data_IF_790183076018
#
_entry.id   IF_790183076018
#
_cell.length_a   1.000
_cell.length_b   1.000
_cell.length_c   1.000
_cell.angle_alpha   90.00
_cell.angle_beta   90.00
_cell.angle_gamma   90.00
#
_symmetry.space_group_name_H-M   'P 1'
#
loop_
_entity.id
_entity.type
_entity.pdbx_description
1 polymer ?
#
# COMPACT_ATOMS: atom_id res chain seq x y z
N UNK A 1 -22.60 -29.78 13.55
CA UNK A 1 -21.93 -28.90 13.05
C UNK A 1 -21.89 -28.02 11.96
N UNK A 2 -22.19 -26.99 11.44
CA UNK A 2 -22.34 -26.08 10.71
C UNK A 2 -21.05 -26.27 10.28
N UNK A 3 -21.38 -26.35 8.61
CA UNK A 3 -20.36 -26.47 7.21
C UNK A 3 -18.89 -25.15 7.74
N UNK A 4 -19.54 -23.81 7.30
CA UNK A 4 -18.34 -22.90 8.03
C UNK A 4 -17.64 -23.37 8.61
N UNK A 5 -17.79 -23.43 10.26
CA UNK A 5 -16.81 -23.88 11.39
C UNK A 5 -16.33 -25.15 11.27
N UNK A 6 -16.44 -26.13 10.01
CA UNK A 6 -15.76 -27.24 9.69
C UNK A 6 -14.82 -27.05 8.61
N UNK A 7 -14.97 -26.09 8.27
CA UNK A 7 -14.15 -25.68 6.91
C UNK A 7 -13.02 -25.16 7.39
N UNK A 8 -13.28 -24.37 8.68
CA UNK A 8 -12.30 -23.50 9.35
C UNK A 8 -11.05 -24.37 10.32
N UNK A 9 -12.24 -25.22 11.02
CA UNK A 9 -11.22 -26.83 11.74
C UNK A 9 -10.70 -27.27 10.61
N UNK A 10 -10.92 -27.70 9.59
CA UNK A 10 -10.02 -28.54 8.82
C UNK A 10 -8.61 -27.75 8.04
N UNK A 11 -9.21 -26.15 7.63
CA UNK A 11 -8.24 -25.36 7.07
C UNK A 11 -7.14 -25.32 8.19
N UNK A 12 -7.30 -25.07 10.05
CA UNK A 12 -6.29 -24.79 10.77
C UNK A 12 -6.05 -26.20 11.19
N UNK A 13 -6.55 -27.35 10.46
CA UNK A 13 -6.37 -28.79 11.28
C UNK A 13 -6.87 -28.99 12.87
N UNK A 14 -7.56 -28.51 13.57
CA UNK A 14 -7.74 -28.32 14.14
C UNK A 14 -8.05 -29.90 15.15
N UNK A 15 -6.86 -30.50 15.94
CA UNK A 15 -7.46 -31.75 16.48
C UNK A 15 -7.43 -31.49 17.47
N UNK A 16 -8.39 -31.81 18.82
CA UNK A 16 -8.60 -31.77 20.04
C UNK A 16 -7.77 -32.97 20.93
N UNK A 17 -8.00 -34.54 20.05
CA UNK A 17 -7.68 -35.68 20.79
C UNK A 17 -6.21 -35.61 20.69
N UNK A 18 -5.01 -34.94 19.88
CA UNK A 18 -4.10 -34.91 19.62
C UNK A 18 -3.52 -33.67 20.16
N UNK A 19 -4.33 -32.63 20.78
CA UNK A 19 -4.04 -31.45 21.16
C UNK A 19 -2.90 -30.93 19.95
N UNK A 20 -3.04 -30.63 18.87
CA UNK A 20 -3.04 -30.24 17.99
C UNK A 20 -3.66 -29.02 17.17
N UNK A 21 -3.09 -28.03 16.78
CA UNK A 21 -3.34 -26.89 15.73
C UNK A 21 -2.17 -26.46 14.77
N UNK A 22 -2.31 -26.51 13.38
CA UNK A 22 -1.68 -25.78 12.69
C UNK A 22 -2.17 -24.22 11.86
N UNK A 23 -1.68 -23.26 12.55
CA UNK A 23 -1.68 -21.96 12.03
C UNK A 23 -1.53 -21.74 10.43
N UNK A 24 -1.99 -21.36 10.01
CA UNK A 24 -2.54 -20.91 8.66
C UNK A 24 -3.07 -19.77 8.57
N UNK A 25 -2.23 -18.80 7.79
CA UNK A 25 -2.53 -17.59 7.36
C UNK A 25 -2.76 -17.12 5.98
N UNK A 26 -2.70 -18.08 5.26
CA UNK A 26 -3.21 -17.66 3.87
C UNK A 26 -4.60 -18.72 3.53
N UNK A 27 -5.42 -17.59 3.45
CA UNK A 27 -6.83 -18.02 2.73
C UNK A 27 -6.70 -18.19 1.41
N UNK A 28 -6.13 -18.02 0.59
CA UNK A 28 -5.95 -18.03 -1.00
C UNK A 28 -5.68 -16.92 -1.28
N UNK A 29 -5.81 -15.75 -0.94
CA UNK A 29 -5.08 -14.33 -1.12
C UNK A 29 -4.19 -13.68 0.27
N UNK A 30 -3.44 -12.56 0.28
CA UNK A 30 -2.87 -11.70 1.19
C UNK A 30 -3.62 -10.43 1.12
N UNK A 31 -3.46 -10.13 1.97
CA UNK A 31 -4.43 -8.46 2.62
C UNK A 31 -3.46 -8.00 2.20
N UNK A 32 -2.26 -7.72 2.46
CA UNK A 32 -1.04 -7.06 3.27
C UNK A 32 0.53 -7.59 2.23
N UNK A 33 1.25 -6.43 1.51
CA UNK A 33 2.07 -7.45 0.48
C UNK A 33 3.76 -8.04 1.80
N UNK A 34 3.15 -8.71 2.97
CA UNK A 34 3.90 -8.81 4.52
C UNK A 34 4.58 -10.58 4.13
N UNK A 35 5.88 -10.77 4.24
CA UNK A 35 6.62 -11.24 3.87
C UNK A 35 7.11 -12.10 6.19
N UNK A 36 6.85 -12.71 6.17
CA UNK A 36 7.36 -13.60 7.72
C UNK A 36 8.94 -14.10 7.45
N UNK A 37 9.19 -14.42 6.26
CA UNK A 37 10.56 -15.00 6.15
C UNK A 37 11.88 -13.89 6.08
N UNK A 38 12.52 -13.38 6.56
CA UNK A 38 13.88 -12.99 6.51
C UNK A 38 14.96 -14.20 5.31
N UNK A 39 15.22 -13.73 4.20
CA UNK A 39 15.61 -12.19 3.38
C UNK A 39 14.69 -11.60 2.79
N UNK A 40 13.33 -12.05 2.36
CA UNK A 40 12.63 -12.15 1.85
C UNK A 40 11.75 -10.18 1.57
N UNK A 41 11.55 -10.09 2.50
CA UNK A 41 11.22 -8.49 3.09
C UNK A 41 11.95 -7.76 2.80
N UNK A 42 11.01 -6.76 1.95
CA UNK A 42 11.57 -5.49 1.73
C UNK A 42 11.96 -4.57 2.11
N UNK A 43 13.26 -4.02 2.48
CA UNK A 43 13.81 -2.80 3.36
C UNK A 43 13.98 -1.20 2.99
N UNK A 44 12.81 -1.18 1.65
CA UNK A 44 12.99 0.20 1.28
C UNK A 44 14.04 1.17 0.89
N UNK A 45 15.47 0.77 0.88
CA UNK A 45 16.92 0.98 0.94
C UNK A 45 16.93 1.96 0.09
N UNK A 46 16.61 1.39 -1.19
CA UNK A 46 16.71 2.35 -2.30
C UNK A 46 15.13 2.85 -3.25
N UNK A 47 15.16 4.13 -2.94
CA UNK A 47 13.62 5.38 -3.43
C UNK A 47 12.52 4.56 -4.50
N UNK A 48 12.10 3.27 -4.10
CA UNK A 48 10.97 2.72 -4.71
C UNK A 48 10.83 2.77 -6.23
N UNK A 49 12.24 3.10 -6.70
CA UNK A 49 12.79 3.12 -8.46
C UNK A 49 12.27 1.64 -8.59
N UNK A 50 12.95 0.69 -7.86
CA UNK A 50 13.30 -0.64 -8.73
C UNK A 50 11.63 -1.23 -8.69
N UNK A 51 10.74 -0.95 -7.77
CA UNK A 51 9.48 -1.49 -7.29
C UNK A 51 8.66 -0.67 -8.52
N UNK A 52 8.62 0.54 -8.96
CA UNK A 52 8.59 1.60 -10.07
C UNK A 52 8.66 0.64 -11.29
N UNK A 53 9.70 0.06 -11.84
CA UNK A 53 9.75 -0.71 -12.72
C UNK A 53 9.38 -1.44 -13.06
N UNK A 54 9.20 -2.50 -11.74
CA UNK A 54 8.16 -3.64 -11.51
C UNK A 54 6.82 -3.20 -11.53
N UNK A 55 5.92 -2.38 -11.27
CA UNK A 55 4.75 -1.97 -11.46
C UNK A 55 4.71 -1.53 -13.23
N UNK A 56 5.67 -0.99 -13.89
CA UNK A 56 5.47 -0.33 -15.30
C UNK A 56 5.59 -1.89 -16.04
N UNK A 57 6.21 -2.80 -15.63
CA UNK A 57 6.43 -3.97 -16.30
C UNK A 57 5.15 -4.84 -16.17
N UNK A 58 4.62 -5.10 -15.31
CA UNK A 58 3.27 -5.59 -14.59
C UNK A 58 2.18 -5.17 -15.15
N UNK A 59 2.37 -3.70 -15.22
CA UNK A 59 0.79 -2.88 -15.57
C UNK A 59 0.75 -3.36 -17.45
N UNK A 60 1.95 -3.73 -17.88
CA UNK A 60 1.97 -3.64 -19.14
C UNK A 60 1.86 -5.47 -19.68
N UNK A 61 1.58 -5.97 -18.79
CA UNK A 61 1.65 -7.82 -18.66
C UNK A 61 2.74 -8.52 -19.14
N UNK A 62 3.73 -7.80 -18.31
CA UNK A 62 5.59 -8.39 -18.88
C UNK A 62 5.58 -8.87 -17.75
N UNK A 63 6.67 -9.71 -17.55
CA UNK A 63 7.60 -10.53 -16.51
C UNK A 63 7.52 -9.42 -15.25
N UNK A 64 7.65 -9.64 -14.06
CA UNK A 64 7.99 -8.54 -12.97
C UNK A 64 9.76 -8.76 -12.89
N UNK A 65 9.95 -9.39 -13.64
CA UNK A 65 12.02 -9.96 -13.22
C UNK A 65 12.25 -9.66 -14.89
N UNK A 66 13.38 -9.18 -14.82
CA UNK A 66 13.94 -8.39 -16.13
C UNK A 66 14.68 -9.72 -16.88
N UNK A 67 14.92 -10.33 -17.85
CA UNK A 67 16.23 -11.72 -17.97
C UNK A 67 17.66 -10.33 -18.42
N UNK A 68 18.10 -10.44 -19.02
CA UNK A 68 19.51 -10.03 -19.24
C UNK A 68 18.92 -9.46 -20.62
N UNK A 69 18.76 -8.12 -20.91
CA UNK A 69 19.02 -7.37 -22.10
C UNK A 69 19.67 -7.26 -23.21
N UNK A 70 21.14 -7.35 -22.49
CA UNK A 70 22.62 -6.07 -23.19
C UNK A 70 22.53 -7.32 -24.48
N UNK A 71 22.68 -8.51 -24.69
CA UNK A 71 22.85 -9.10 -26.00
C UNK A 71 21.93 -8.98 -26.99
N UNK A 72 20.97 -9.11 -26.88
CA UNK A 72 19.58 -8.81 -27.71
C UNK A 72 19.27 -6.99 -28.05
N UNK A 73 20.03 -6.48 -27.26
CA UNK A 73 20.23 -5.13 -27.36
C UNK A 73 20.72 -4.35 -28.23
N UNK A 74 21.89 -5.18 -28.08
CA UNK A 74 23.38 -4.70 -29.20
C UNK A 74 23.08 -5.59 -30.32
N UNK A 75 22.09 -6.66 -30.53
CA UNK A 75 21.82 -7.24 -31.85
C UNK A 75 21.06 -6.44 -32.28
N UNK A 76 20.31 -5.79 -32.01
CA UNK A 76 18.86 -4.41 -32.57
C UNK A 76 19.79 -3.72 -32.67
N UNK A 77 20.58 -3.10 -31.62
CA UNK A 77 21.50 -1.65 -32.16
C UNK A 77 22.35 -2.03 -33.24
N UNK A 78 22.95 -3.27 -33.57
CA UNK A 78 23.80 -3.20 -34.56
C UNK A 78 23.23 -3.31 -35.90
N UNK A 79 21.68 -3.52 -35.73
CA UNK A 79 20.54 -3.97 -37.25
C UNK A 79 19.98 -2.70 -37.24
N UNK A 80 19.88 -1.43 -36.16
CA UNK A 80 19.21 0.08 -36.39
C UNK A 80 20.30 0.82 -36.61
N UNK A 81 21.69 0.77 -36.78
CA UNK A 81 22.27 1.53 -36.67
C UNK A 81 23.70 0.87 -37.25
N UNK A 82 24.45 1.77 -38.17
CA UNK A 82 25.78 1.70 -39.18
C UNK A 82 26.64 1.68 -37.55
N UNK A 83 27.15 0.42 -37.32
CA UNK A 83 28.24 0.53 -36.09
C UNK A 83 29.91 -0.20 -36.89
N UNK A 84 30.59 0.76 -36.84
CA UNK A 84 32.05 0.44 -37.74
C UNK A 84 32.53 -0.85 -36.45
N UNK A 85 33.00 -1.72 -36.88
CA UNK A 85 33.69 -3.47 -36.56
C UNK A 85 34.50 -2.92 -35.76
N UNK A 86 35.20 -1.98 -35.50
CA UNK A 86 36.32 -1.45 -34.74
C UNK A 86 35.56 -1.01 -32.90
N UNK A 87 34.30 -1.00 -33.16
CA UNK A 87 33.74 -0.57 -32.16
C UNK A 87 33.08 -1.87 -31.11
N UNK A 88 33.87 -2.29 -29.99
CA UNK A 88 33.10 -3.45 -28.78
C UNK A 88 31.87 -3.14 -28.49
N UNK A 89 31.18 -4.18 -28.66
CA UNK A 89 29.97 -4.43 -27.60
C UNK A 89 29.73 -3.98 -26.28
N UNK A 90 31.32 -3.88 -25.43
CA UNK A 90 30.95 -3.13 -24.12
C UNK A 90 31.07 -1.80 -24.22
N UNK A 91 32.03 -0.95 -25.40
CA UNK A 91 31.72 0.27 -25.68
C UNK A 91 30.55 1.09 -26.23
N UNK A 92 29.73 0.18 -26.49
CA UNK A 92 27.78 0.49 -27.09
C UNK A 92 27.18 0.35 -25.81
N UNK A 93 27.87 -0.56 -24.37
CA UNK A 93 26.78 -0.63 -23.85
C UNK A 93 27.02 0.18 -22.23
N UNK A 94 28.46 1.00 -22.66
CA UNK A 94 28.74 2.16 -21.80
C UNK A 94 28.24 3.35 -22.52
N UNK A 95 28.15 3.67 -23.60
CA UNK A 95 27.36 4.86 -24.44
C UNK A 95 26.27 4.61 -23.78
N UNK A 96 25.07 3.53 -24.20
CA UNK A 96 23.80 3.26 -24.02
C UNK A 96 23.04 3.17 -22.37
N UNK A 97 24.10 2.64 -21.62
CA UNK A 97 23.96 2.54 -20.32
C UNK A 97 22.06 1.93 -20.10
N UNK A 98 22.18 0.70 -20.38
CA UNK A 98 21.40 -0.14 -20.16
C UNK A 98 19.99 -0.52 -18.57
N UNK A 99 20.95 -0.01 -17.58
CA UNK A 99 20.46 -0.32 -16.69
C UNK A 99 19.75 0.38 -16.28
N UNK A 100 19.58 1.72 -16.83
CA UNK A 100 18.70 2.66 -16.14
C UNK A 100 18.75 3.38 -14.97
N UNK A 101 18.91 3.12 -14.16
CA UNK A 101 18.98 3.45 -12.55
C UNK A 101 18.80 5.02 -12.22
N UNK A 102 18.74 5.71 -13.58
CA UNK A 102 18.24 7.17 -12.86
C UNK A 102 17.54 8.05 -14.04
N UNK A 103 16.86 6.79 -14.76
CA UNK A 103 15.74 7.26 -15.87
C UNK A 103 14.69 8.63 -15.81
N UNK A 104 15.32 9.70 -16.51
CA UNK A 104 14.10 10.58 -16.93
C UNK A 104 12.67 10.65 -17.75
N UNK A 105 12.59 8.97 -18.60
CA UNK A 105 11.84 8.78 -19.74
C UNK A 105 10.91 7.56 -19.14
N UNK A 106 10.09 7.73 -19.20
CA UNK A 106 8.79 7.16 -18.90
C UNK A 106 9.05 5.81 -19.82
N UNK A 107 9.20 5.86 -21.12
CA UNK A 107 9.66 4.70 -21.97
C UNK A 107 10.65 3.70 -21.47
N UNK A 108 11.52 4.07 -20.17
CA UNK A 108 12.85 3.34 -19.85
C UNK A 108 11.85 2.95 -18.75
N UNK A 109 11.20 3.36 -17.99
CA UNK A 109 11.00 2.35 -16.52
C UNK A 109 10.79 1.36 -16.62
N UNK A 110 10.24 0.54 -17.67
CA UNK A 110 9.58 -0.88 -17.56
C UNK A 110 11.07 -1.94 -18.08
N UNK A 111 12.45 -0.93 -18.45
CA UNK A 111 13.49 -1.06 -18.45
C UNK A 111 14.27 -1.14 -17.09
N UNK A 112 13.57 -0.77 -16.25
CA UNK A 112 14.61 -0.74 -14.64
C UNK A 112 14.69 -2.30 -14.13
N UNK A 113 15.91 -2.31 -14.28
CA UNK A 113 16.52 -3.54 -13.61
C UNK A 113 16.15 -3.86 -12.11
N UNK A 114 15.74 -4.93 -11.56
CA UNK A 114 15.64 -5.37 -10.01
C UNK A 114 17.08 -5.86 -9.69
N UNK A 115 17.54 -5.40 -8.47
CA UNK A 115 19.13 -5.87 -8.37
C UNK A 115 18.73 -7.62 -7.46
N UNK A 116 19.64 -8.29 -7.66
CA UNK A 116 19.71 -9.27 -6.79
C UNK A 116 19.71 -9.63 -6.16
N UNK A 117 19.12 -9.11 -5.36
CA UNK A 117 19.02 -8.78 -3.54
C UNK A 117 18.15 -10.11 -3.62
N UNK A 118 18.01 -10.52 -2.39
CA UNK A 118 17.46 -11.54 -1.48
C UNK A 118 15.45 -11.19 -0.88
N UNK A 119 15.67 -9.49 -1.32
CA UNK A 119 14.06 -8.92 -0.79
C UNK A 119 13.54 -8.71 -2.04
N UNK A 120 14.04 -9.14 -3.32
CA UNK A 120 13.42 -9.33 -4.64
C UNK A 120 12.29 -9.74 -4.51
N UNK A 121 11.92 -10.74 -3.93
CA UNK A 121 10.34 -11.15 -3.65
C UNK A 121 9.64 -10.16 -2.69
N UNK A 122 10.06 -9.33 -1.71
CA UNK A 122 9.19 -8.13 -1.41
C UNK A 122 8.66 -6.65 -2.20
N UNK A 123 9.75 -6.61 -3.03
CA UNK A 123 9.81 -5.70 -4.52
C UNK A 123 8.56 -6.04 -4.91
N UNK A 124 8.47 -6.87 -5.26
CA UNK A 124 7.69 -7.98 -6.68
C UNK A 124 6.27 -7.50 -6.01
N UNK A 125 5.66 -8.38 -4.92
CA UNK A 125 4.68 -8.33 -4.13
C UNK A 125 4.23 -6.98 -3.83
N UNK A 126 4.74 -5.77 -3.24
CA UNK A 126 4.57 -4.65 -2.86
C UNK A 126 3.84 -3.80 -4.47
N UNK A 127 4.83 -4.34 -5.58
CA UNK A 127 4.18 -4.02 -7.19
C UNK A 127 3.12 -4.40 -7.33
N UNK A 128 2.76 -6.12 -6.84
CA UNK A 128 1.74 -6.37 -7.41
C UNK A 128 0.63 -6.03 -6.45
N UNK A 129 0.27 -5.40 -5.50
CA UNK A 129 -0.68 -4.89 -4.39
C UNK A 129 -0.88 -3.82 -5.64
N UNK A 130 0.30 -2.74 -5.77
CA UNK A 130 0.11 -1.41 -6.19
C UNK A 130 -0.72 -1.30 -7.51
N UNK A 131 -0.10 -2.37 -8.36
CA UNK A 131 -1.00 -2.84 -9.98
C UNK A 131 -2.31 -3.12 -9.54
N UNK A 132 -2.63 -3.47 -8.66
CA UNK A 132 -3.61 -4.12 -8.17
C UNK A 132 -4.77 -2.84 -7.79
N UNK A 133 -4.27 -2.33 -6.46
CA UNK A 133 -4.82 -1.29 -6.28
C UNK A 133 -4.90 -0.23 -6.64
N UNK A 134 -4.14 -0.04 -7.70
CA UNK A 134 -4.60 1.54 -8.51
C UNK A 134 -4.87 1.44 -9.81
N UNK A 135 -5.09 -0.18 -10.15
CA UNK A 135 -6.04 -0.71 -11.50
C UNK A 135 -5.04 0.00 -12.36
N UNK A 136 -3.68 -0.44 -12.52
CA UNK A 136 -2.63 0.18 -13.71
C UNK A 136 -2.55 -1.13 -14.81
N UNK A 137 -3.44 -1.73 -14.72
CA UNK A 137 -4.23 -2.37 -16.27
C UNK A 137 -4.28 -1.91 -16.93
N UNK A 138 -5.77 -1.31 -16.24
CA UNK A 138 -6.61 -0.83 -17.46
C UNK A 138 -6.59 0.84 -17.32
N UNK A 139 -5.35 1.47 -16.27
CA UNK A 139 -5.81 3.08 -16.40
C UNK A 139 -4.94 3.94 -17.99
N UNK A 140 -5.68 3.78 -18.74
CA UNK A 140 -5.23 4.44 -20.03
C UNK A 140 -3.85 5.61 -19.81
N UNK A 141 -4.03 6.61 -19.18
CA UNK A 141 -3.15 7.47 -18.49
C UNK A 141 -1.46 6.96 -18.58
N UNK A 142 -1.85 5.96 -17.68
CA UNK A 142 -0.84 5.46 -17.04
C UNK A 142 -0.08 4.57 -17.99
N UNK A 143 -0.64 3.63 -18.90
CA UNK A 143 -0.61 3.09 -19.89
C UNK A 143 0.47 3.77 -21.38
N UNK A 144 -0.43 5.25 -21.71
CA UNK A 144 0.28 6.16 -22.43
C UNK A 144 1.35 6.65 -21.98
N UNK A 145 1.52 7.46 -20.61
CA UNK A 145 2.33 7.43 -20.37
C UNK A 145 3.69 6.63 -20.66
N UNK A 146 3.92 5.32 -20.22
CA UNK A 146 4.68 4.39 -20.31
C UNK A 146 5.32 3.53 -21.70
N UNK A 147 4.06 4.39 -22.72
CA UNK A 147 4.18 4.20 -24.32
C UNK A 147 5.12 5.05 -24.66
N UNK A 148 5.52 6.33 -24.19
CA UNK A 148 6.16 7.38 -24.85
C UNK A 148 6.42 8.06 -25.79
N UNK A 149 5.22 9.34 -25.81
CA UNK A 149 4.85 9.70 -27.42
C UNK A 149 6.19 10.23 -27.74
N UNK A 150 7.65 10.85 -26.94
CA UNK A 150 8.56 11.61 -27.71
C UNK A 150 9.94 11.39 -27.54
N UNK A 151 10.33 10.68 -28.79
CA UNK A 151 11.70 10.63 -29.21
C UNK A 151 12.19 11.70 -29.84
N UNK A 152 12.39 12.84 -28.59
CA UNK A 152 12.51 14.44 -29.55
C UNK A 152 14.06 14.21 -29.90
N UNK A 153 15.43 13.63 -29.79
CA UNK A 153 16.21 13.42 -30.46
C UNK A 153 16.70 11.69 -30.71
N UNK A 154 17.93 11.71 -31.32
CA UNK A 154 18.39 11.07 -31.82
C UNK A 154 18.71 9.63 -31.19
N UNK A 155 19.39 10.31 -30.18
CA UNK A 155 19.60 9.24 -29.42
C UNK A 155 18.17 8.49 -28.67
N UNK A 156 17.22 8.92 -28.21
CA UNK A 156 16.08 8.30 -27.86
C UNK A 156 15.42 7.53 -28.90
N UNK A 157 15.35 7.98 -30.00
CA UNK A 157 14.58 6.78 -31.11
C UNK A 157 15.80 6.25 -31.03
N UNK A 158 16.67 5.61 -31.27
CA UNK A 158 18.20 4.49 -31.12
C UNK A 158 17.62 3.47 -30.34
N UNK A 159 17.59 4.43 -29.31
CA UNK A 159 17.62 3.21 -27.91
C UNK A 159 16.14 2.59 -27.81
N UNK A 160 14.96 3.39 -28.15
CA UNK A 160 13.78 3.15 -28.34
C UNK A 160 13.89 1.87 -29.38
N UNK A 161 14.37 1.76 -30.48
CA UNK A 161 13.97 0.76 -31.59
C UNK A 161 15.32 -0.34 -31.60
N UNK A 162 15.95 -0.05 -30.44
CA UNK A 162 17.33 -1.01 -29.71
C UNK A 162 16.65 -1.93 -28.52
N UNK A 163 15.51 -1.42 -27.95
CA UNK A 163 15.39 -2.15 -26.94
C UNK A 163 14.65 -3.62 -27.11
N UNK A 164 14.82 -4.46 -26.72
CA UNK A 164 13.88 -5.83 -27.09
C UNK A 164 13.20 -5.87 -26.29
N UNK A 165 11.98 -6.61 -26.69
CA UNK A 165 10.68 -6.75 -26.56
C UNK A 165 10.68 -7.74 -24.84
N UNK A 166 10.26 -7.12 -23.94
CA UNK A 166 10.07 -7.72 -22.58
C UNK A 166 9.45 -8.88 -22.92
N UNK A 167 9.48 -10.13 -22.10
CA UNK A 167 8.86 -11.24 -21.76
C UNK A 167 7.66 -11.33 -21.07
N UNK A 168 6.64 -11.97 -21.92
CA UNK A 168 5.10 -12.06 -21.36
C UNK A 168 4.88 -12.92 -20.01
N UNK A 169 3.90 -12.56 -19.15
CA UNK A 169 3.83 -13.31 -17.96
C UNK A 169 2.65 -13.90 -17.70
N UNK A 170 2.46 -15.37 -18.02
CA UNK A 170 1.85 -16.76 -18.07
C UNK A 170 1.20 -16.66 -16.93
N UNK A 171 0.38 -15.97 -16.44
CA UNK A 171 -1.41 -16.40 -16.17
C UNK A 171 -1.04 -16.61 -14.43
N UNK A 172 0.22 -16.19 -13.72
CA UNK A 172 0.41 -16.22 -12.17
C UNK A 172 0.52 -14.79 -11.71
N UNK A 173 -0.62 -13.94 -11.04
CA UNK A 173 -0.86 -12.97 -10.65
C UNK A 173 -0.82 -13.34 -8.82
N UNK A 174 -0.13 -13.21 -8.08
CA UNK A 174 -0.71 -12.38 -6.82
C UNK A 174 -1.93 -12.34 -6.49
N UNK A 175 -3.11 -12.77 -5.46
CA UNK A 175 -4.24 -12.32 -5.62
C UNK A 175 -4.32 -11.46 -3.87
N UNK A 176 -4.54 -10.18 -4.37
CA UNK A 176 -5.07 -9.22 -2.85
C UNK A 176 -6.68 -9.16 -3.05
N UNK A 177 -6.87 -9.23 -1.58
CA UNK A 177 -8.05 -8.58 -1.08
C UNK A 177 -7.62 -7.31 -0.87
N UNK A 178 -8.87 -6.00 -1.27
CA UNK A 178 -8.00 -5.06 -1.07
C UNK A 178 -9.19 -4.16 -0.62
N UNK A 179 -8.30 -3.23 0.95
CA UNK A 179 -9.94 -2.77 1.60
C UNK A 179 -10.21 -1.06 1.04
N UNK A 180 -11.09 -0.76 0.73
CA UNK A 180 -11.39 0.74 0.11
C UNK A 180 -10.77 0.65 -0.98
N UNK A 181 -10.54 -0.46 -2.65
CA UNK A 181 -9.93 -0.32 -3.43
C UNK A 181 -10.40 0.62 -4.63
N UNK A 182 -12.05 0.96 -4.34
CA UNK A 182 -12.59 1.52 -5.16
C UNK A 182 -12.02 3.07 -4.80
N UNK A 183 -11.61 3.39 -3.68
CA UNK A 183 -11.41 4.87 -3.35
C UNK A 183 -10.00 5.12 -3.81
N UNK A 184 -8.93 4.32 -3.53
CA UNK A 184 -7.53 4.29 -4.03
C UNK A 184 -7.33 4.46 -5.64
N UNK A 185 -8.20 3.84 -6.61
CA UNK A 185 -8.22 3.32 -7.83
C UNK A 185 -8.82 5.14 -7.90
N UNK A 186 -10.21 5.35 -7.53
CA UNK A 186 -10.27 6.81 -8.19
C UNK A 186 -9.65 7.96 -8.15
N UNK A 187 -9.06 7.96 -6.62
CA UNK A 187 -7.92 8.99 -6.11
C UNK A 187 -6.67 9.15 -7.38
N UNK A 188 -6.07 7.91 -7.51
CA UNK A 188 -5.11 7.73 -8.32
C UNK A 188 -5.43 8.07 -9.93
N UNK A 189 -6.39 7.51 -10.14
CA UNK A 189 -6.89 7.93 -11.72
C UNK A 189 -7.02 9.74 -11.88
N UNK A 190 -7.44 10.52 -10.80
CA UNK A 190 -7.95 11.48 -10.84
C UNK A 190 -6.77 12.46 -10.92
N UNK A 191 -5.66 11.61 -9.90
CA UNK A 191 -4.19 12.64 -9.65
C UNK A 191 -3.34 12.76 -11.08
N UNK A 192 -3.53 11.03 -11.33
CA UNK A 192 -2.48 10.46 -12.45
C UNK A 192 -2.97 11.42 -13.93
N UNK A 193 -4.22 11.41 -14.31
CA UNK A 193 -5.08 12.22 -15.06
C UNK A 193 -4.52 14.02 -15.21
N UNK A 194 -4.64 14.99 -13.71
CA UNK A 194 -4.17 15.93 -13.67
C UNK A 194 -3.02 16.31 -14.24
N UNK A 195 -1.80 15.08 -13.62
CA UNK A 195 -0.29 15.14 -14.01
C UNK A 195 -0.28 15.09 -15.26
N UNK A 196 -1.11 14.33 -16.07
CA UNK A 196 -1.03 13.76 -17.51
C UNK A 196 -1.17 14.86 -18.33
N UNK A 197 -2.44 15.37 -18.37
CA UNK A 197 -2.90 16.44 -18.38
C UNK A 197 -2.48 18.17 -18.88
N UNK A 198 -1.21 18.27 -17.65
CA UNK A 198 -0.31 19.44 -17.44
C UNK A 198 0.97 19.37 -18.83
N UNK A 199 1.04 17.90 -19.16
CA UNK A 199 2.16 17.68 -20.19
C UNK A 199 3.78 17.94 -19.62
N UNK A 200 3.57 18.27 -18.12
CA UNK A 200 5.02 18.37 -17.64
C UNK A 200 5.72 16.82 -17.08
N UNK A 201 6.08 16.15 -18.41
CA UNK A 201 6.44 14.87 -18.23
C UNK A 201 7.67 14.52 -17.07
N UNK A 202 8.41 15.34 -17.24
CA UNK A 202 9.75 15.82 -16.31
C UNK A 202 9.33 15.88 -15.15
N UNK A 203 8.36 16.75 -14.72
CA UNK A 203 8.31 16.95 -13.50
C UNK A 203 7.34 15.09 -12.95
N UNK A 204 6.23 14.94 -13.65
CA UNK A 204 5.84 13.48 -13.37
C UNK A 204 7.19 12.37 -13.53
N UNK A 205 8.09 12.47 -13.84
CA UNK A 205 9.20 11.60 -13.84
C UNK A 205 9.77 11.78 -12.57
N UNK A 206 10.40 13.05 -12.07
CA UNK A 206 10.96 12.90 -10.65
C UNK A 206 10.48 12.42 -9.70
N UNK A 207 8.85 12.56 -10.04
CA UNK A 207 7.80 12.07 -8.55
C UNK A 207 7.37 11.15 -8.74
N UNK A 208 6.81 10.19 -9.75
CA UNK A 208 6.39 8.90 -10.04
C UNK A 208 6.92 7.56 -8.76
N UNK A 209 7.90 7.59 -8.41
CA UNK A 209 8.29 6.98 -7.16
C UNK A 209 7.43 7.39 -6.34
N UNK A 210 7.65 8.79 -5.83
CA UNK A 210 6.89 9.34 -4.55
C UNK A 210 5.68 9.03 -4.58
N UNK A 211 4.76 9.39 -5.61
CA UNK A 211 3.68 9.34 -5.61
C UNK A 211 3.27 7.40 -4.77
N UNK A 212 3.61 6.20 -5.94
CA UNK A 212 3.59 5.31 -5.40
C UNK A 212 4.22 4.85 -4.44
N UNK A 213 5.24 5.38 -3.46
CA UNK A 213 5.35 5.31 -2.49
C UNK A 213 4.62 5.70 -1.24
N UNK A 214 4.04 7.22 -1.16
CA UNK A 214 3.18 7.84 -0.49
C UNK A 214 1.59 6.75 -0.50
N UNK A 215 1.11 6.10 -1.96
CA UNK A 215 -0.26 5.46 -1.92
C UNK A 215 0.20 4.11 -1.11
N UNK A 216 1.50 3.54 -1.57
CA UNK A 216 1.99 2.41 -0.48
C UNK A 216 1.45 2.92 0.79
N UNK A 217 2.00 4.03 1.42
CA UNK A 217 2.23 4.23 2.57
C UNK A 217 0.75 4.84 2.91
N UNK A 218 -0.27 5.02 2.66
CA UNK A 218 -1.66 6.10 3.06
C UNK A 218 -2.38 4.53 3.09
N UNK A 219 -2.13 3.16 2.12
CA UNK A 219 -2.84 1.69 2.16
C UNK A 219 -2.29 1.11 3.50
N UNK A 220 -1.64 1.06 3.36
CA UNK A 220 -0.12 0.37 4.76
C UNK A 220 -1.04 1.23 6.24
N UNK A 221 -0.94 2.50 6.27
CA UNK A 221 -0.90 2.73 7.26
C UNK A 221 -2.64 2.70 7.70
N UNK A 222 -3.63 3.14 6.71
CA UNK A 222 -5.13 2.85 7.51
C UNK A 222 -5.67 0.93 7.23
N UNK A 223 -4.81 0.78 6.49
CA UNK A 223 -5.35 -1.05 6.42
C UNK A 223 -5.02 -1.19 7.45
N UNK A 224 -3.68 -1.25 7.96
CA UNK A 224 -3.09 -2.02 9.01
C UNK A 224 -3.64 -1.30 10.65
N UNK A 225 -4.30 -0.20 10.94
CA UNK A 225 -4.90 0.63 12.06
C UNK A 225 -6.61 0.04 11.58
N UNK A 226 -7.12 -0.14 10.28
CA UNK A 226 -8.63 -0.38 10.70
C UNK A 226 -8.90 -1.74 10.31
N UNK A 227 -8.42 -3.17 10.38
CA UNK A 227 -8.76 -4.17 10.39
C UNK A 227 -9.51 -4.76 11.37
N UNK A 228 -9.56 -4.61 12.47
CA UNK A 228 -10.82 -5.19 13.51
C UNK A 228 -11.16 -3.47 13.98
N UNK A 229 -11.23 -2.63 13.36
CA UNK A 229 -12.54 -1.41 13.79
C UNK A 229 -13.96 -1.10 13.58
N UNK A 230 -14.16 -1.46 14.61
CA UNK A 230 -15.74 -1.41 15.14
C UNK A 230 -16.33 -0.23 14.09
N UNK A 231 -15.74 0.99 14.16
CA UNK A 231 -16.39 1.70 13.52
C UNK A 231 -16.28 2.38 12.52
N UNK A 232 -17.06 2.99 11.06
CA UNK A 232 -16.15 3.68 10.04
C UNK A 232 -15.48 4.60 10.40
N UNK A 233 -14.98 5.14 11.33
CA UNK A 233 -14.78 6.22 11.59
C UNK A 233 -13.51 6.60 10.25
N UNK A 234 -13.83 7.54 10.12
CA UNK A 234 -12.75 8.24 9.20
C UNK A 234 -11.90 8.75 9.72
N UNK A 235 -10.68 7.82 10.33
CA UNK A 235 -9.58 8.29 11.19
C UNK A 235 -8.70 9.08 10.50
N UNK A 236 -8.12 10.26 10.91
CA UNK A 236 -7.33 11.27 10.73
C UNK A 236 -5.75 11.24 11.30
N UNK A 237 -4.83 10.47 10.60
CA UNK A 237 -3.59 10.39 10.63
C UNK A 237 -2.39 12.07 10.49
N UNK A 238 -2.28 12.28 11.50
CA UNK A 238 -2.00 14.03 11.30
C UNK A 238 -0.43 13.75 11.22
N UNK A 239 -0.12 14.36 9.93
CA UNK A 239 1.57 13.87 9.52
C UNK A 239 1.82 15.99 9.92
N UNK A 240 3.10 15.55 10.60
CA UNK A 240 4.15 17.01 10.53
C UNK A 240 5.35 17.64 9.79
N UNK A 241 5.35 18.79 9.25
CA UNK A 241 6.27 19.35 8.08
C UNK A 241 7.48 19.49 8.76
N UNK A 242 8.33 18.88 7.76
CA UNK A 242 10.08 18.06 7.96
C UNK A 242 10.42 19.15 8.49
N UNK A 243 10.47 20.56 8.37
CA UNK A 243 11.50 21.82 9.37
C UNK A 243 10.62 22.02 10.78
N UNK A 244 9.05 21.50 11.06
CA UNK A 244 8.96 22.11 11.80
C UNK A 244 9.09 21.57 13.53
N UNK A 245 9.22 22.40 14.27
CA UNK A 245 9.71 21.73 15.76
C UNK A 245 8.36 21.25 16.25
N UNK A 246 8.00 19.81 16.96
CA UNK A 246 6.90 19.57 17.16
C UNK A 246 6.98 18.79 19.02
N UNK A 247 6.42 19.48 19.61
CA UNK A 247 5.59 19.69 20.71
C UNK A 247 4.95 18.07 21.30
N UNK A 248 5.23 18.07 22.52
CA UNK A 248 4.04 16.43 22.90
C UNK A 248 2.83 16.72 22.54
N UNK A 249 1.83 17.81 22.61
CA UNK A 249 0.47 17.49 22.59
C UNK A 249 0.23 17.64 21.12
N UNK A 250 0.90 17.93 20.04
CA UNK A 250 0.54 18.28 18.60
C UNK A 250 -0.32 16.87 18.21
N UNK A 251 -1.32 17.25 17.26
CA UNK A 251 -2.15 15.72 16.90
C UNK A 251 -0.89 15.55 15.65
N UNK A 252 -0.30 15.59 15.62
CA UNK A 252 0.86 14.97 14.93
C UNK A 252 1.57 14.07 15.76
N UNK A 253 1.79 13.91 16.96
CA UNK A 253 2.08 12.90 17.97
C UNK A 253 0.94 12.26 18.48
N UNK A 254 0.08 12.43 18.80
CA UNK A 254 -0.98 12.09 19.41
C UNK A 254 -1.91 11.17 18.81
N UNK A 255 -2.65 11.56 17.66
CA UNK A 255 -3.15 11.08 16.36
C UNK A 255 -2.72 10.74 14.91
N UNK A 256 -1.41 10.49 15.19
CA UNK A 256 -0.39 10.69 14.14
C UNK A 256 0.21 8.86 13.97
N UNK A 257 0.88 8.79 13.95
CA UNK A 257 1.96 7.46 13.75
C UNK A 257 1.84 6.82 15.04
N UNK A 258 2.05 7.20 15.93
CA UNK A 258 1.86 6.65 17.02
C UNK A 258 0.27 6.01 17.68
N UNK A 259 -0.24 6.09 17.34
CA UNK A 259 -2.02 6.03 16.97
C UNK A 259 -1.86 4.07 16.38
N UNK A 260 -1.27 4.51 15.04
CA UNK A 260 -1.15 3.66 14.25
C UNK A 260 -0.37 2.80 14.89
N UNK A 261 0.88 2.75 15.24
CA UNK A 261 1.44 1.55 15.75
C UNK A 261 0.98 0.72 16.56
N UNK A 262 0.01 1.35 17.67
CA UNK A 262 -0.60 0.74 19.05
C UNK A 262 -1.78 -0.08 18.02
N UNK A 263 -2.40 0.67 17.45
CA UNK A 263 -3.49 -0.48 16.10
C UNK A 263 -3.10 -1.38 15.50
N UNK A 264 -1.89 -1.10 14.99
CA UNK A 264 -1.71 -2.46 14.13
C UNK A 264 -0.45 -3.47 14.77
N UNK A 265 -0.48 -3.08 16.27
CA UNK A 265 0.78 -3.98 17.23
C UNK A 265 0.65 -5.53 16.62
N UNK A 266 -0.94 -5.99 16.59
CA UNK A 266 -1.30 -7.21 16.39
C UNK A 266 -1.60 -7.68 15.32
N UNK A 267 -1.37 -7.08 14.26
CA UNK A 267 -1.67 -7.12 12.70
C UNK A 267 -1.72 -8.44 12.59
N UNK A 268 -0.91 -9.99 12.94
CA UNK A 268 -0.92 -10.45 11.78
C UNK A 268 -2.41 -11.52 12.40
N UNK A 269 -2.09 -11.43 13.89
CA UNK A 269 -3.80 -12.08 14.67
C UNK A 269 -5.25 -11.25 14.00
N UNK A 270 -4.86 -10.09 14.05
CA UNK A 270 -6.22 -9.21 14.09
C UNK A 270 -6.25 -9.48 12.26
N UNK A 271 -5.31 -10.25 11.36
CA UNK A 271 -5.74 -10.55 9.74
C UNK A 271 -6.85 -11.56 10.11
N UNK A 272 -5.67 -12.83 10.64
CA UNK A 272 -6.32 -13.98 11.17
C UNK A 272 -7.50 -14.22 11.41
N UNK A 273 -8.56 -12.98 12.54
CA UNK A 273 -9.78 -12.99 13.15
C UNK A 273 -10.85 -12.18 12.16
N UNK A 274 -9.82 -11.14 11.11
CA UNK A 274 -10.80 -11.04 10.06
C UNK A 274 -11.37 -12.21 8.84
N UNK A 275 -10.19 -12.62 8.78
CA UNK A 275 -10.67 -13.82 7.89
C UNK A 275 -11.65 -14.80 8.76
N UNK A 276 -11.26 -15.60 9.99
CA UNK A 276 -12.08 -16.36 10.39
C UNK A 276 -13.32 -15.91 10.55
N UNK A 277 -13.54 -14.97 11.20
CA UNK A 277 -15.53 -14.33 11.29
C UNK A 277 -15.86 -14.33 9.97
N UNK A 278 -15.49 -13.63 8.76
CA UNK A 278 -15.33 -13.99 7.30
C UNK A 278 -15.87 -15.63 6.96
N UNK A 279 -15.06 -16.40 7.35
CA UNK A 279 -15.03 -17.81 6.91
C UNK A 279 -16.81 -18.52 8.02
N UNK A 280 -16.67 -17.66 8.61
CA UNK A 280 -17.45 -18.67 10.16
C UNK A 280 -18.72 -18.00 9.84
N UNK A 281 -18.49 -16.68 9.20
CA UNK A 281 -20.31 -15.70 9.17
C UNK A 281 -21.04 -16.30 7.38
N UNK A 282 -19.95 -17.50 6.62
CA UNK A 282 -20.12 -18.06 5.33
C UNK A 282 -20.14 -16.95 4.12
N UNK A 283 -19.69 -15.77 4.31
CA UNK A 283 -19.36 -14.84 3.54
C UNK A 283 -17.87 -15.19 1.96
N UNK A 284 -17.38 -16.23 2.89
CA UNK A 284 -15.82 -16.46 2.41
C UNK A 284 -15.52 -17.77 2.76
N UNK A 285 -15.16 -18.29 1.37
CA UNK A 285 -14.78 -19.91 1.20
C UNK A 285 -13.38 -19.71 0.86
N UNK A 286 -12.54 -20.24 1.74
CA UNK A 286 -10.97 -20.80 1.66
C UNK A 286 -10.50 -21.29 0.26
N UNK A 287 -9.82 -20.71 0.18
CA UNK A 287 -8.99 -21.15 -1.50
C UNK A 287 -10.22 -21.15 -2.67
N UNK A 288 -11.04 -20.93 -2.40
CA UNK A 288 -12.37 -20.01 -3.56
C UNK A 288 -12.19 -18.59 -4.02
N UNK A 289 -11.40 -18.10 -5.03
CA UNK A 289 -11.00 -17.01 -5.33
C UNK A 289 -12.98 -16.13 -5.86
N UNK A 290 -13.54 -16.53 -6.32
CA UNK A 290 -14.72 -16.30 -6.53
C UNK A 290 -15.46 -15.50 -5.04
N UNK A 291 -15.34 -15.91 -4.45
CA UNK A 291 -15.78 -15.61 -2.83
C UNK A 291 -15.04 -14.09 -1.75
N UNK A 292 -13.51 -13.56 -2.69
CA UNK A 292 -12.61 -12.48 -2.07
C UNK A 292 -13.11 -11.83 -1.85
N UNK A 293 -14.43 -10.93 -2.83
CA UNK A 293 -14.80 -9.88 -3.16
C UNK A 293 -15.81 -10.23 -2.17
N UNK A 294 -16.76 -11.19 -1.66
CA UNK A 294 -17.40 -11.15 -0.27
C UNK A 294 -17.36 -10.56 0.89
N UNK A 295 -15.64 -10.85 1.29
CA UNK A 295 -15.19 -10.32 2.42
C UNK A 295 -15.80 -9.19 2.87
N UNK A 296 -16.25 -9.12 4.30
CA UNK A 296 -16.63 -8.27 5.03
C UNK A 296 -15.82 -7.41 6.01
N UNK A 297 -15.82 -6.40 6.66
CA UNK A 297 -15.22 -5.92 7.30
C UNK A 297 -15.87 -5.57 9.00
N UNK A 298 -14.79 -5.86 9.97
CA UNK A 298 -15.74 -5.92 10.97
C UNK A 298 -16.98 -5.10 11.36
N UNK A 299 -16.75 -4.00 11.15
CA UNK A 299 -17.96 -3.25 11.31
C UNK A 299 -19.18 -3.19 10.03
N UNK A 300 -19.09 -3.87 9.32
CA UNK A 300 -20.24 -4.17 8.23
C UNK A 300 -20.70 -5.84 8.92
N UNK A 301 -19.89 -6.22 9.69
CA UNK A 301 -20.65 -7.75 10.19
C UNK A 301 -20.94 -7.44 11.58
N UNK A 302 -20.68 -6.54 11.88
CA UNK A 302 -21.25 -5.88 13.01
C UNK A 302 -22.96 -5.19 12.78
N UNK A 303 -23.02 -4.61 11.58
CA UNK A 303 -24.25 -4.37 11.02
C UNK A 303 -25.20 -5.78 10.28
N UNK A 304 -25.04 -6.88 10.04
CA UNK A 304 -25.85 -7.50 9.62
C UNK A 304 -27.01 -7.43 10.34
N UNK A 305 -28.36 -8.42 10.02
CA UNK A 305 -28.88 -8.18 10.37
C UNK A 305 -28.89 -9.51 11.98
N UNK A 306 -29.93 -9.28 12.37
CA UNK A 306 -30.02 -10.06 13.77
C UNK A 306 -29.93 -11.44 13.73
N UNK A 307 -30.13 -12.04 12.45
CA UNK A 307 -30.00 -13.78 12.58
C UNK A 307 -29.42 -13.75 11.78
N UNK A 308 -28.31 -13.10 11.04
CA UNK A 308 -27.16 -13.23 10.52
C UNK A 308 -26.17 -13.11 12.11
N UNK A 309 -25.92 -12.21 12.38
CA UNK A 309 -25.37 -11.38 13.77
C UNK A 309 -25.84 -13.17 14.56
N UNK A 310 -26.80 -13.87 14.94
CA UNK A 310 -26.52 -14.70 15.82
C UNK A 310 -25.84 -15.97 15.33
N UNK A 311 -26.52 -16.28 14.12
CA UNK A 311 -25.46 -16.94 13.30
C UNK A 311 -24.14 -17.40 13.28
N UNK A 312 -23.68 -15.94 12.90
CA UNK A 312 -22.44 -15.61 13.10
C UNK A 312 -21.75 -15.98 14.86
N UNK A 313 -22.57 -15.41 15.71
CA UNK A 313 -22.13 -15.74 16.97
C UNK A 313 -21.86 -17.17 17.40
N UNK A 314 -23.24 -18.16 17.59
CA UNK A 314 -23.23 -19.28 17.52
C UNK A 314 -22.39 -20.22 16.70
N UNK A 315 -21.61 -19.37 15.40
CA UNK A 315 -20.40 -20.35 14.81
C UNK A 315 -19.02 -19.93 15.22
N UNK A 316 -18.83 -18.83 16.18
CA UNK A 316 -18.18 -18.41 16.46
C UNK A 316 -17.37 -19.04 17.79
N UNK A 317 -18.89 -18.85 18.65
CA UNK A 317 -18.70 -20.05 19.88
C UNK A 317 -18.51 -21.07 19.92
N UNK A 318 -18.93 -22.29 18.78
CA UNK A 318 -18.74 -23.96 18.49
C UNK A 318 -17.40 -23.76 17.71
N UNK A 319 -16.85 -22.67 17.02
CA UNK A 319 -15.10 -22.68 16.76
C UNK A 319 -14.63 -22.72 18.31
N UNK A 320 -14.85 -21.89 18.89
CA UNK A 320 -13.74 -21.13 20.06
C UNK A 320 -13.94 -22.65 21.15
N UNK A 321 -15.51 -23.34 21.48
CA UNK A 321 -15.12 -24.41 21.84
C UNK A 321 -14.19 -25.95 21.76
N UNK A 322 -14.48 -25.66 20.16
CA UNK A 322 -13.34 -26.56 20.04
C UNK A 322 -11.98 -26.30 20.21
N UNK A 323 -10.94 -25.11 19.73
CA UNK A 323 -10.39 -24.27 19.67
C UNK A 323 -9.50 -24.51 21.21
N UNK A 324 -10.72 -24.23 22.22
CA UNK A 324 -10.51 -24.02 24.13
C UNK A 324 -10.05 -25.67 24.08
N UNK A 325 -10.75 -26.54 23.82
CA UNK A 325 -10.68 -28.29 24.15
C UNK A 325 -9.19 -28.70 23.77
N UNK A 326 -8.85 -27.95 22.50
CA UNK A 326 -7.29 -28.26 21.60
C UNK A 326 -6.20 -27.76 22.75
N UNK A 327 -6.33 -26.61 22.90
CA UNK A 327 -5.23 -25.16 23.59
C UNK A 327 -5.23 -26.01 24.53
N UNK A 328 -6.50 -26.11 25.49
CA UNK A 328 -7.09 -26.46 27.01
C UNK A 328 -7.01 -24.82 27.53
N UNK A 329 -7.66 -24.27 27.07
CA UNK A 329 -8.44 -22.98 27.11
C UNK A 329 -9.68 -23.28 28.45
N UNK A 330 -9.70 -22.16 29.29
CA UNK A 330 -11.04 -22.60 30.19
C UNK A 330 -11.87 -21.81 29.74
N UNK A 331 -13.35 -22.37 28.77
CA UNK A 331 -14.47 -21.59 28.12
C UNK A 331 -15.48 -22.32 28.61
N UNK A 332 -16.50 -22.02 28.36
CA UNK A 332 -18.28 -22.03 29.02
C UNK A 332 -18.60 -21.17 27.88
N UNK A 333 -19.48 -22.09 26.98
CA UNK A 333 -20.24 -21.48 26.26
C UNK A 333 -21.47 -20.67 26.89
N UNK A 334 -21.38 -19.42 26.50
CA UNK A 334 -22.58 -18.44 27.24
C UNK A 334 -24.01 -19.29 26.39
N UNK A 335 -25.29 -18.92 27.01
CA UNK A 335 -26.11 -19.39 26.87
C UNK A 335 -26.99 -17.96 25.98
N UNK A 336 -27.40 -18.25 25.16
CA UNK A 336 -27.34 -16.55 24.48
C UNK A 336 -29.67 -16.78 24.89
N UNK A 337 -29.66 -15.58 25.55
CA UNK A 337 -31.29 -15.83 26.14
C UNK A 337 -31.80 -14.55 24.72
N UNK A 338 -33.39 -14.67 24.77
CA UNK A 338 -34.09 -13.49 24.10
C UNK A 338 -33.47 -11.93 24.49
N UNK A 339 -33.40 -11.82 25.41
CA UNK A 339 -32.78 -10.05 25.64
C UNK A 339 -30.73 -9.99 25.80
N UNK A 340 -30.31 -11.08 25.11
CA UNK A 340 -29.01 -10.79 24.79
C UNK A 340 -28.66 -10.06 24.04
N UNK A 341 -28.02 -8.98 24.36
CA UNK A 341 -27.47 -8.19 22.78
C UNK A 341 -26.21 -8.98 21.93
N UNK A 342 -26.75 -9.53 21.09
CA UNK A 342 -25.88 -9.90 20.47
C UNK A 342 -24.67 -9.46 19.90
N UNK A 343 -25.02 -7.88 19.31
CA UNK A 343 -23.59 -7.61 18.98
C UNK A 343 -22.85 -7.32 19.77
N UNK A 344 -23.06 -7.01 21.14
CA UNK A 344 -21.61 -6.59 22.32
C UNK A 344 -21.47 -8.21 22.93
N UNK A 345 -22.75 -9.35 22.64
CA UNK A 345 -21.72 -10.90 22.96
C UNK A 345 -20.70 -11.22 22.11
N UNK A 346 -20.72 -10.96 20.86
CA UNK A 346 -20.18 -11.23 19.56
C UNK A 346 -18.62 -10.53 19.95
N UNK A 347 -18.47 -9.56 20.37
CA UNK A 347 -17.55 -8.48 20.22
C UNK A 347 -16.70 -8.87 21.40
N UNK A 348 -17.29 -9.66 22.65
CA UNK A 348 -16.58 -10.15 23.63
C UNK A 348 -16.10 -11.39 23.16
N UNK A 349 -16.99 -12.00 22.53
CA UNK A 349 -16.44 -13.45 21.66
C UNK A 349 -15.13 -13.36 21.25
N UNK A 350 -15.10 -12.06 20.16
CA UNK A 350 -13.88 -12.15 19.43
C UNK A 350 -12.96 -11.41 20.29
N UNK A 351 -12.84 -10.94 21.22
CA UNK A 351 -11.81 -9.98 21.94
C UNK A 351 -10.73 -11.04 22.67
N UNK A 352 -12.19 -11.76 23.41
CA UNK A 352 -11.47 -12.98 24.10
C UNK A 352 -10.55 -14.36 23.46
N UNK A 353 -11.33 -14.11 21.73
CA UNK A 353 -10.54 -15.24 21.11
C UNK A 353 -8.71 -14.78 20.39
N UNK A 354 -8.93 -12.75 20.81
CA UNK A 354 -8.09 -12.45 19.81
C UNK A 354 -6.74 -12.79 21.02
N UNK A 355 -6.89 -12.48 22.45
CA UNK A 355 -6.64 -12.30 23.65
C UNK A 355 -5.56 -14.19 23.56
N UNK A 356 -6.46 -14.90 23.08
CA UNK A 356 -6.20 -16.90 22.79
C UNK A 356 -5.18 -16.78 22.27
N UNK A 357 -5.50 -16.38 20.66
CA UNK A 357 -4.58 -16.29 19.86
C UNK A 357 -3.22 -15.62 19.93
N UNK A 358 -2.79 -14.40 20.48
CA UNK A 358 -1.85 -13.77 20.94
C UNK A 358 -0.99 -14.64 21.87
N UNK A 359 -1.28 -15.57 22.59
CA UNK A 359 -0.56 -16.08 23.21
C UNK A 359 -0.35 -17.52 23.42
N UNK A 360 -1.07 -18.15 21.70
CA UNK A 360 -0.79 -19.46 21.67
C UNK A 360 0.21 -19.50 20.06
N UNK A 361 -0.33 -18.31 19.20
CA UNK A 361 0.29 -18.63 17.99
C UNK A 361 1.79 -18.15 18.86
N UNK A 362 2.90 -18.62 17.89
CA UNK A 362 4.42 -17.79 18.02
C UNK A 362 4.60 -16.69 17.77
N UNK A 363 5.27 -15.95 19.03
CA UNK A 363 5.20 -14.72 19.23
C UNK A 363 6.24 -14.31 18.06
N UNK A 364 7.31 -15.63 17.95
CA UNK A 364 8.23 -15.19 16.81
C UNK A 364 7.65 -14.77 15.44
N UNK A 365 6.61 -15.83 14.85
CA UNK A 365 5.98 -15.39 14.14
C UNK A 365 5.03 -13.83 13.64
N UNK A 366 4.30 -13.51 14.59
CA UNK A 366 3.62 -12.19 14.89
C UNK A 366 4.93 -11.35 15.02
N UNK A 367 5.85 -11.13 15.52
CA UNK A 367 7.06 -10.56 15.13
C UNK A 367 7.52 -10.51 14.10
N UNK A 368 7.68 -11.58 13.27
CA UNK A 368 7.94 -11.53 11.81
C UNK A 368 7.29 -10.55 11.00
N UNK A 369 6.09 -11.09 10.93
CA UNK A 369 4.68 -10.53 10.17
C UNK A 369 4.98 -8.81 10.51
N UNK A 370 5.02 -8.23 11.55
CA UNK A 370 5.23 -7.32 12.17
C UNK A 370 6.10 -6.71 11.54
N UNK A 371 7.47 -7.03 11.32
CA UNK A 371 8.62 -6.45 10.73
C UNK A 371 8.44 -5.75 9.60
N UNK A 372 7.62 -6.31 8.32
CA UNK A 372 7.34 -5.93 7.11
C UNK A 372 6.26 -4.60 7.52
N UNK A 373 5.39 -4.55 8.37
CA UNK A 373 5.52 -3.38 8.95
C UNK A 373 6.44 -2.09 9.20
N UNK A 374 6.90 -2.57 10.33
CA UNK A 374 7.89 -1.73 10.90
C UNK A 374 8.78 -1.26 9.64
N UNK A 375 9.01 -1.98 8.61
CA UNK A 375 10.48 -1.41 7.42
C UNK A 375 9.47 -0.05 6.66
N UNK A 376 8.24 0.13 6.60
CA UNK A 376 8.02 1.53 6.58
C UNK A 376 8.74 2.66 7.20
N UNK A 377 8.98 3.04 8.18
CA UNK A 377 9.93 3.50 8.94
C UNK A 377 10.94 4.55 7.77
N UNK A 378 11.52 2.83 6.61
CA UNK A 378 12.40 3.22 5.89
C UNK A 378 11.97 3.93 4.62
N UNK A 379 10.31 4.27 4.12
CA UNK A 379 10.06 5.24 2.94
C UNK A 379 10.45 6.71 3.72
N UNK A 380 10.49 7.29 4.62
CA UNK A 380 11.32 8.76 4.86
C UNK A 380 9.77 9.46 5.02
N UNK A 381 8.71 8.82 5.55
CA UNK A 381 7.51 9.35 6.22
C UNK A 381 7.55 9.72 7.14
N UNK A 382 8.79 8.82 8.00
CA UNK A 382 8.16 8.76 9.99
C UNK A 382 9.62 9.53 10.17
N UNK A 383 9.45 10.15 11.13
CA UNK A 383 10.88 11.34 11.71
C UNK A 383 10.88 10.58 13.24
N UNK A 384 12.06 10.67 13.72
CA UNK A 384 12.26 10.58 15.03
C UNK A 384 12.37 11.81 15.49
N UNK A 385 11.77 11.67 16.96
CA UNK A 385 11.53 13.27 17.66
C UNK A 385 11.91 13.09 18.93
N UNK A 386 13.16 12.22 18.92
CA UNK A 386 13.21 11.71 20.37
C UNK A 386 12.28 11.16 21.24
N UNK A 387 12.11 11.44 22.58
CA UNK A 387 11.50 11.04 23.42
C UNK A 387 10.36 10.74 23.31
N UNK A 388 9.72 11.46 21.80
CA UNK A 388 8.10 11.77 21.33
C UNK A 388 8.07 10.28 20.52
N UNK A 389 8.81 9.76 20.22
CA UNK A 389 9.00 8.65 19.24
C UNK A 389 9.02 9.25 17.59
N UNK A 390 8.34 8.12 17.03
CA UNK A 390 8.27 8.40 15.40
C UNK A 390 7.17 9.02 15.20
N UNK A 391 6.72 9.95 14.26
CA UNK A 391 5.95 11.00 13.97
C UNK A 391 5.79 10.56 12.13
N UNK A 392 4.60 11.07 11.68
CA UNK A 392 4.40 11.19 10.13
C UNK A 392 5.20 12.48 9.95
N UNK A 393 5.84 12.22 8.92
CA UNK A 393 6.47 13.26 8.46
C UNK A 393 6.55 13.63 6.89
N UNK A 394 5.65 14.64 6.46
CA UNK A 394 5.67 15.67 5.13
C UNK A 394 6.88 16.00 4.56
N UNK A 395 7.41 15.79 3.66
CA UNK A 395 9.04 16.75 3.02
C UNK A 395 8.47 17.75 2.13
N UNK A 396 8.98 18.88 1.89
CA UNK A 396 8.59 19.48 1.11
C UNK A 396 8.44 19.58 -0.31
N UNK A 397 9.07 17.83 -0.83
CA UNK A 397 9.16 17.23 -2.21
C UNK A 397 7.44 16.75 -1.89
N UNK A 398 7.37 16.03 -0.84
CA UNK A 398 5.58 15.20 -1.00
C UNK A 398 4.44 16.61 -0.76
N UNK A 399 5.23 17.65 0.10
CA UNK A 399 3.83 18.76 -0.07
C UNK A 399 3.47 19.70 -1.32
N UNK A 400 5.07 19.41 -1.77
CA UNK A 400 5.15 20.35 -3.54
C UNK A 400 4.34 19.48 -4.64
N UNK A 401 4.49 17.87 -4.67
CA UNK A 401 3.67 17.05 -5.04
C UNK A 401 2.50 16.77 -5.10
N UNK A 402 1.97 17.05 -3.69
CA UNK A 402 0.80 17.07 -3.70
C UNK A 402 -0.37 18.61 -3.90
N UNK A 403 0.75 19.98 -3.55
CA UNK A 403 0.66 21.04 -4.25
C UNK A 403 -0.38 20.88 -5.51
N UNK A 404 0.82 20.12 -6.49
CA UNK A 404 0.89 20.74 -7.90
C UNK A 404 -0.88 19.56 -8.66
N UNK A 405 -0.57 18.16 -7.56
CA UNK A 405 -1.77 17.66 -8.16
C UNK A 405 -3.48 18.02 -7.60
N UNK A 406 -3.22 18.72 -6.45
CA UNK A 406 -4.44 19.66 -6.04
C UNK A 406 -4.73 20.68 -6.58
N UNK A 407 -3.68 22.15 -6.98
CA UNK A 407 -3.79 23.14 -7.72
C UNK A 407 -4.06 22.50 -8.98
N UNK A 408 -3.43 21.47 -9.73
CA UNK A 408 -4.02 21.14 -11.37
C UNK A 408 -3.66 22.01 -11.85
N UNK A 409 -4.38 22.29 -13.04
CA UNK A 409 -5.00 22.68 -14.10
C UNK A 409 -5.29 24.43 -13.99
N UNK A 410 -5.61 24.89 -12.27
CA UNK A 410 -5.99 25.90 -12.02
C UNK A 410 -5.03 26.79 -12.03
N UNK A 411 -4.49 28.23 -12.37
CA UNK A 411 -3.49 29.28 -12.35
C UNK A 411 -3.54 29.29 -10.90
N UNK A 412 -4.26 29.37 -10.01
CA UNK A 412 -4.03 29.51 -8.39
C UNK A 412 -5.28 29.49 -8.26
N UNK A 413 -5.14 28.56 -6.58
CA UNK A 413 -6.51 27.91 -5.97
C UNK A 413 -6.18 28.33 -4.51
N UNK A 414 -7.32 28.73 -3.17
CA UNK A 414 -7.64 29.10 -2.23
C UNK A 414 -6.39 28.09 -1.64
N UNK A 415 -5.76 28.76 -0.58
CA UNK A 415 -4.67 27.63 0.65
C UNK A 415 -5.46 27.05 1.24
N UNK A 416 -7.09 27.30 1.38
CA UNK A 416 -7.80 26.13 2.41
C UNK A 416 -8.09 25.23 1.67
N UNK A 417 -8.41 25.86 0.31
CA UNK A 417 -8.84 24.25 -1.07
C UNK A 417 -7.68 23.25 -0.71
N UNK A 418 -6.42 23.97 -1.01
CA UNK A 418 -5.07 22.95 -1.01
C UNK A 418 -5.10 22.06 -0.27
N UNK A 419 -5.23 22.59 1.10
CA UNK A 419 -5.55 21.80 2.82
C UNK A 419 -6.53 20.79 2.76
N UNK A 420 -7.59 21.19 2.12
CA UNK A 420 -8.98 20.19 1.61
C UNK A 420 -8.51 18.77 0.70
N UNK A 421 -7.72 19.66 -0.21
CA UNK A 421 -7.15 18.44 -1.30
C UNK A 421 -6.11 17.38 -0.73
N UNK A 422 -5.47 18.23 -0.14
CA UNK A 422 -4.38 17.68 0.60
C UNK A 422 -5.16 16.28 2.16
N UNK A 423 -6.37 16.85 2.70
CA UNK A 423 -7.08 16.04 3.19
C UNK A 423 -7.63 15.13 3.09
N UNK A 424 -8.15 15.34 1.73
CA UNK A 424 -8.62 13.93 0.58
C UNK A 424 -7.65 13.08 -0.05
N UNK A 425 -6.63 13.31 0.27
CA UNK A 425 -5.14 12.92 0.03
C UNK A 425 -4.69 11.29 1.22
N UNK A 426 -5.31 11.92 2.12
CA UNK A 426 -4.76 11.30 3.31
C UNK A 426 -3.75 12.02 4.14
N UNK A 427 -3.09 13.31 4.05
CA UNK A 427 -2.03 14.15 4.02
C UNK A 427 -2.91 15.58 4.99
N UNK A 428 -2.79 14.76 6.29
CA UNK A 428 -3.82 15.66 7.57
C UNK A 428 -2.91 16.62 8.09
N UNK A 429 -2.77 17.68 8.47
CA UNK A 429 -1.83 18.81 8.92
C UNK A 429 -2.83 19.59 10.10
N UNK A 430 -2.18 19.80 11.54
CA UNK A 430 -2.76 20.44 12.51
C UNK A 430 -2.67 21.66 12.33
N UNK A 431 -3.18 22.65 12.98
CA UNK A 431 -3.42 23.95 12.47
C UNK A 431 -1.24 24.57 12.59
N UNK A 432 -0.96 24.49 13.27
CA UNK A 432 0.57 24.48 13.44
C UNK A 432 1.99 23.93 12.22
N UNK A 433 1.15 22.84 11.94
CA UNK A 433 1.93 22.48 10.80
C UNK A 433 1.18 23.07 9.45
N UNK A 434 0.22 23.27 9.38
CA UNK A 434 -0.34 24.41 8.06
C UNK A 434 0.44 25.78 8.31
N UNK A 435 0.35 25.95 9.07
CA UNK A 435 1.08 27.75 9.38
C UNK A 435 2.67 27.48 8.89
N UNK A 436 3.43 26.52 9.20
CA UNK A 436 4.87 26.05 8.78
C UNK A 436 4.70 25.70 7.47
N UNK A 437 3.66 25.04 6.29
CA UNK A 437 3.33 25.06 5.20
C UNK A 437 2.99 26.27 4.54
N UNK A 438 2.54 27.42 4.97
CA UNK A 438 2.17 28.41 4.28
C UNK A 438 3.55 29.09 4.67
N UNK A 439 4.53 29.20 5.86
CA UNK A 439 5.66 30.16 5.84
C UNK A 439 6.63 29.11 4.30
N UNK A 440 6.57 27.92 4.27
CA UNK A 440 7.03 27.41 3.32
C UNK A 440 6.73 27.80 1.96
N UNK A 441 5.31 28.11 1.62
CA UNK A 441 5.20 28.49 0.15
C UNK A 441 5.58 30.07 0.20
N UNK A 442 5.54 30.73 1.37
CA UNK A 442 5.81 32.06 1.04
C UNK A 442 7.49 32.16 0.90
N UNK A 443 8.52 31.44 1.41
CA UNK A 443 9.77 31.36 0.93
C UNK A 443 9.84 30.99 -0.27
N UNK A 444 9.13 29.52 -0.94
CA UNK A 444 9.40 29.22 -2.24
C UNK A 444 8.34 30.28 -3.59
N UNK A 445 7.68 31.39 -3.06
CA UNK A 445 7.16 32.23 -3.73
C UNK A 445 5.98 31.55 -4.48
N UNK A 446 5.39 30.53 -3.74
CA UNK A 446 4.09 29.89 -4.10
C UNK A 446 2.69 30.61 -3.73
N UNK A 447 2.81 31.43 -2.72
CA UNK A 447 1.67 32.46 -2.27
C UNK A 447 1.61 33.80 -3.29
N UNK A 448 0.30 33.77 -3.32
CA UNK A 448 -0.44 34.98 -3.88
C UNK A 448 -1.53 35.62 -2.23
N UNK A 449 -1.34 37.32 -2.44
CA UNK A 449 -2.06 37.91 -2.05
C UNK A 449 -3.14 38.65 -2.25
N UNK A 450 -4.23 38.16 -3.09
CA UNK A 450 -5.14 38.91 -3.80
C UNK A 450 -5.98 40.01 -3.37
N UNK A 451 -6.00 40.03 -2.20
CA UNK A 451 -6.73 40.84 -1.07
C UNK A 451 -6.23 42.16 -0.97
N UNK A 452 -6.68 43.34 -1.06
CA UNK A 452 -6.48 44.23 -0.03
C UNK A 452 -6.28 44.60 0.99
N UNK A 453 -6.95 43.40 1.95
CA UNK A 453 -7.17 42.75 3.05
C UNK A 453 -6.12 41.93 3.57
N UNK A 454 -5.53 41.31 2.54
CA UNK A 454 -4.61 40.36 2.90
C UNK A 454 -5.64 38.74 3.26
N UNK A 455 -6.25 38.97 3.28
CA UNK A 455 -7.25 37.73 4.23
C UNK A 455 -7.60 36.45 3.08
N UNK A 456 -7.39 37.02 1.61
CA UNK A 456 -7.57 35.62 1.27
C UNK A 456 -6.38 35.50 0.41
N UNK A 457 -5.76 34.25 0.89
CA UNK A 457 -4.40 33.86 -0.11
C UNK A 457 -4.76 32.09 -0.77
N UNK A 458 -3.79 32.53 -1.77
CA UNK A 458 -4.37 31.63 -3.00
C UNK A 458 -2.72 31.02 -3.44
N UNK A 459 -2.47 30.25 -3.65
CA UNK A 459 -1.69 29.08 -3.88
C UNK A 459 -1.33 28.75 -5.49
N UNK A 460 -0.29 29.42 -5.79
CA UNK A 460 0.16 29.01 -7.43
C UNK A 460 0.20 27.53 -8.16
N UNK A 461 -0.42 27.45 -9.53
CA UNK A 461 0.64 26.08 -9.41
C UNK A 461 1.75 25.98 -10.17
N UNK A 462 2.41 24.85 -9.83
CA UNK A 462 3.48 23.97 -9.88
C UNK A 462 3.28 23.59 -11.45
N UNK A 463 2.78 22.80 -12.06
CA UNK A 463 2.43 22.27 -13.03
C UNK A 463 2.72 22.71 -14.26
#
# INVERSE_FOLDING_TARGET
MNSAVKDLIDFLKLNPEKQYIKYMHKFGYTLLPFFTREPERYKFEEEFLEVTGIIARISKGNKPELSDLNQKFIENLRKTVEVPDNISDNQLLEIFQTAFKNTKRSQLIPYISISDSKDKKGKIQVANLLVQLLDLENNKDWLNYLSGQNANNLYSQVLKDSLPALEIQDTNKEKFTLINANYYKSLFTEDFHILMESGNFDFISLNINKLFSFYYLIYIVYTGSSILDRNENNKRYYFAYEKEQVSRSRYAVTDGYHEVKELSADILVDIDIMHYLNVLSGNFIINNPETYSSEKKLAELLSLDSKELLTLLQNLQSFKGIYSQTISHDYIKNNISVETDIQNELVKEINELKEWLKMDESLETQKRYRKSYDEIKQLNYLKSRGSLGNVLNASQEIILLFTAIVVGNNEHLLLRRVFEGFEHHGLFFDKTSKNEIVKFYEEVNLLEKMSDSGDAQYVKSIL
#
